data_IF_101585123475
#
_entry.id   IF_101585123475
#
_cell.length_a   1.000
_cell.length_b   1.000
_cell.length_c   1.000
_cell.angle_alpha   90.00
_cell.angle_beta   90.00
_cell.angle_gamma   90.00
#
_symmetry.space_group_name_H-M   'P 1'
#
loop_
_entity.id
_entity.type
_entity.pdbx_description
1 polymer ?
#
# COMPACT_ATOMS: atom_id res chain seq x y z
N UNK A 1 9.29 -18.53 -23.71
CA UNK A 1 8.02 -17.47 -23.25
C UNK A 1 8.43 -16.79 -21.81
N UNK A 2 8.39 -15.05 -23.06
CA UNK A 2 8.63 -14.42 -21.69
C UNK A 2 7.09 -14.41 -20.96
N UNK A 3 6.92 -14.87 -19.66
CA UNK A 3 5.78 -13.99 -18.74
C UNK A 3 5.64 -13.03 -18.45
N UNK A 4 4.67 -12.37 -17.95
CA UNK A 4 4.63 -10.87 -17.52
C UNK A 4 5.32 -11.14 -15.80
N UNK A 5 6.18 -10.17 -15.81
CA UNK A 5 6.25 -10.15 -14.16
C UNK A 5 4.85 -9.60 -13.24
N UNK A 6 5.13 -9.82 -11.76
CA UNK A 6 4.23 -9.73 -11.41
C UNK A 6 3.41 -7.83 -11.12
N UNK A 7 5.24 -7.24 -10.92
CA UNK A 7 4.75 -5.84 -11.36
C UNK A 7 4.05 -5.32 -12.33
N UNK A 8 4.29 -6.20 -13.65
CA UNK A 8 3.31 -6.04 -15.09
C UNK A 8 2.22 -6.32 -14.62
N UNK A 9 2.08 -7.26 -13.99
CA UNK A 9 0.38 -7.25 -13.94
C UNK A 9 -0.49 -6.02 -12.83
N UNK A 10 0.35 -5.86 -12.00
CA UNK A 10 -0.20 -4.79 -10.96
C UNK A 10 -0.29 -3.35 -12.11
N UNK A 11 0.52 -2.92 -12.84
CA UNK A 11 0.74 -1.75 -12.94
C UNK A 11 -0.17 -1.41 -14.84
N UNK A 12 -0.21 -2.78 -15.51
CA UNK A 12 -0.90 -2.92 -16.79
C UNK A 12 -2.28 -3.55 -16.72
N UNK A 13 -2.74 -3.80 -15.72
CA UNK A 13 -4.28 -4.87 -15.79
C UNK A 13 -4.58 -4.20 -14.53
N UNK A 14 -4.34 -4.53 -13.02
CA UNK A 14 -4.85 -4.13 -11.84
C UNK A 14 -5.05 -3.09 -11.29
N UNK A 15 -4.41 -1.83 -11.51
CA UNK A 15 -4.24 -0.75 -11.24
C UNK A 15 -5.27 -0.06 -12.34
N UNK A 16 -5.60 -0.22 -13.71
CA UNK A 16 -6.01 0.48 -14.89
C UNK A 16 -7.66 -0.36 -14.43
N UNK A 17 -8.12 -1.56 -14.09
CA UNK A 17 -9.19 -2.46 -13.52
C UNK A 17 -9.68 -1.23 -12.39
N UNK A 18 -8.91 -0.82 -11.49
CA UNK A 18 -9.41 -0.55 -10.39
C UNK A 18 -9.73 1.34 -10.76
N UNK A 19 -9.15 1.74 -11.33
CA UNK A 19 -8.92 3.20 -12.31
C UNK A 19 -10.45 3.49 -12.90
N UNK A 20 -11.04 2.18 -13.38
CA UNK A 20 -11.76 2.22 -14.24
C UNK A 20 -12.95 1.73 -13.54
N UNK A 21 -13.32 1.11 -12.67
CA UNK A 21 -14.10 1.18 -11.23
C UNK A 21 -14.41 2.23 -10.89
N UNK A 22 -13.67 2.76 -9.99
CA UNK A 22 -13.70 4.57 -9.86
C UNK A 22 -14.43 5.41 -10.42
N UNK A 23 -14.06 5.07 -12.15
CA UNK A 23 -14.50 6.14 -13.18
C UNK A 23 -16.29 6.08 -13.40
N UNK A 24 -16.26 4.36 -13.29
CA UNK A 24 -17.38 4.23 -13.23
C UNK A 24 -18.51 5.07 -11.97
N UNK A 25 -17.60 4.44 -11.12
CA UNK A 25 -18.91 4.98 -9.21
C UNK A 25 -18.80 6.62 -10.26
N UNK A 26 -17.57 7.63 -10.32
CA UNK A 26 -17.60 8.94 -10.27
C UNK A 26 -19.09 9.61 -12.04
N UNK A 27 -18.75 8.35 -12.71
CA UNK A 27 -19.98 8.92 -13.73
C UNK A 27 -21.15 7.92 -13.36
N UNK A 28 -21.45 7.72 -12.00
CA UNK A 28 -22.53 7.32 -11.49
C UNK A 28 -23.31 6.02 -12.73
N UNK A 29 -22.24 5.29 -13.17
CA UNK A 29 -22.62 4.21 -14.13
C UNK A 29 -22.80 2.60 -13.33
N UNK A 30 -22.46 3.24 -11.77
CA UNK A 30 -22.66 2.28 -10.77
C UNK A 30 -22.46 2.43 -9.26
N UNK A 31 -23.30 2.12 -8.51
CA UNK A 31 -23.61 2.16 -7.23
C UNK A 31 -22.28 2.48 -6.33
N UNK A 32 -21.88 2.60 -4.88
CA UNK A 32 -21.54 2.04 -4.34
C UNK A 32 -21.02 0.98 -3.78
N UNK A 33 -22.45 0.20 -3.89
CA UNK A 33 -22.00 -1.21 -3.47
C UNK A 33 -21.62 -2.03 -4.10
N UNK A 34 -21.46 -2.01 -5.85
CA UNK A 34 -21.19 -2.58 -7.12
C UNK A 34 -19.90 -1.99 -6.72
N UNK A 35 -19.29 -0.81 -6.98
CA UNK A 35 -18.22 -0.61 -6.75
C UNK A 35 -17.74 -1.54 -5.63
N UNK A 36 -17.91 -1.26 -4.40
CA UNK A 36 -17.27 -2.19 -3.05
C UNK A 36 -16.89 -3.56 -3.40
N UNK A 37 -18.18 -4.02 -4.54
CA UNK A 37 -17.88 -5.28 -4.87
C UNK A 37 -16.57 -5.96 -5.41
N UNK A 38 -16.91 -4.86 -6.76
CA UNK A 38 -15.73 -4.98 -7.82
C UNK A 38 -14.77 -4.94 -7.26
N UNK A 39 -14.01 -3.82 -5.99
CA UNK A 39 -12.98 -3.55 -5.75
C UNK A 39 -12.67 -4.98 -5.02
N UNK A 40 -13.52 -5.92 -3.94
CA UNK A 40 -13.10 -7.26 -3.30
C UNK A 40 -13.25 -8.09 -4.64
N UNK A 41 -13.56 -8.44 -5.41
CA UNK A 41 -13.17 -9.39 -6.57
C UNK A 41 -11.65 -9.13 -6.99
N UNK A 42 -11.26 -7.54 -7.24
CA UNK A 42 -10.00 -7.52 -7.93
C UNK A 42 -9.11 -7.90 -6.68
N UNK A 43 -8.79 -7.39 -5.46
CA UNK A 43 -8.39 -7.65 -4.34
C UNK A 43 -8.26 -9.33 -4.35
N UNK A 44 -9.53 -9.75 -4.28
CA UNK A 44 -9.41 -11.32 -4.08
C UNK A 44 -8.70 -12.18 -5.58
N UNK A 45 -8.58 -11.33 -6.53
CA UNK A 45 -7.75 -11.62 -7.77
C UNK A 45 -6.25 -11.79 -7.52
N UNK A 46 -5.74 -10.36 -6.52
CA UNK A 46 -4.21 -10.35 -6.47
C UNK A 46 -3.88 -11.24 -5.02
N UNK A 47 -4.58 -11.67 -3.89
CA UNK A 47 -4.24 -12.53 -3.11
C UNK A 47 -4.16 -13.70 -4.09
N UNK A 48 -5.22 -13.76 -4.50
CA UNK A 48 -4.77 -15.51 -5.19
C UNK A 48 -4.14 -15.77 -6.52
N UNK A 49 -3.13 -14.24 -6.73
CA UNK A 49 -2.09 -14.58 -7.54
C UNK A 49 -1.09 -14.74 -6.93
N UNK A 50 -0.72 -14.20 -5.79
CA UNK A 50 0.02 -14.71 -4.52
C UNK A 50 0.29 -16.24 -4.34
N UNK A 51 -0.87 -17.02 -3.92
CA UNK A 51 -1.30 -18.16 -3.73
C UNK A 51 -0.73 -19.37 -5.11
N UNK A 52 -0.52 -18.66 -6.22
CA UNK A 52 -0.46 -19.33 -6.77
C UNK A 52 0.95 -19.41 -7.52
N UNK A 53 2.01 -18.78 -6.86
CA UNK A 53 3.33 -19.07 -7.38
C UNK A 53 3.82 -19.52 -5.86
N UNK A 54 5.13 -19.98 -5.51
CA UNK A 54 5.91 -20.11 -4.75
C UNK A 54 6.32 -18.66 -4.29
N UNK A 55 6.29 -18.62 -3.20
CA UNK A 55 7.11 -17.25 -2.51
C UNK A 55 8.53 -17.24 -2.53
N UNK A 56 9.04 -16.08 -3.09
CA UNK A 56 10.45 -15.92 -3.15
C UNK A 56 11.16 -16.41 -1.97
N UNK A 57 12.49 -17.00 -2.63
CA UNK A 57 13.27 -17.50 -1.16
C UNK A 57 13.39 -16.79 -0.28
N UNK A 58 12.94 -16.87 0.86
CA UNK A 58 13.25 -15.95 2.19
C UNK A 58 14.65 -14.88 2.08
N UNK A 59 14.87 -14.30 2.06
CA UNK A 59 15.68 -12.79 2.43
C UNK A 59 16.35 -12.44 3.43
N UNK A 60 15.37 -12.62 4.59
CA UNK A 60 15.96 -12.23 6.07
C UNK A 60 15.41 -11.88 6.91
N UNK A 61 14.70 -10.44 5.93
CA UNK A 61 13.73 -9.34 6.16
C UNK A 61 12.75 -9.79 6.37
N UNK A 62 11.83 -8.65 7.60
CA UNK A 62 10.14 -8.63 7.96
C UNK A 62 10.09 -7.33 7.38
N UNK A 63 8.59 -7.07 6.66
CA UNK A 63 7.84 -6.31 6.10
C UNK A 63 6.58 -5.93 6.79
N UNK A 64 6.02 -4.59 7.43
CA UNK A 64 4.63 -4.97 7.46
C UNK A 64 4.14 -3.31 6.25
N UNK A 65 2.63 -4.02 5.57
CA UNK A 65 2.02 -3.16 4.72
C UNK A 65 0.38 -2.74 5.96
N UNK A 66 0.85 -1.58 5.29
CA UNK A 66 -0.08 -0.58 6.59
C UNK A 66 -0.91 0.71 5.86
N UNK A 67 -1.82 0.89 5.68
CA UNK A 67 -2.91 2.23 5.24
C UNK A 67 -2.36 3.29 6.15
N UNK A 68 -2.58 4.83 5.69
CA UNK A 68 -2.78 5.71 6.81
C UNK A 68 -4.14 5.56 7.71
N UNK A 69 -4.09 6.16 8.98
CA UNK A 69 -5.47 6.07 9.63
C UNK A 69 -6.30 6.76 8.74
N UNK A 70 -7.77 6.07 9.26
CA UNK A 70 -8.77 6.88 8.12
C UNK A 70 -8.66 6.00 6.72
N UNK A 71 -7.75 5.56 6.09
CA UNK A 71 -7.59 5.25 5.09
C UNK A 71 -8.06 3.69 4.69
N UNK A 72 -9.35 3.20 4.10
CA UNK A 72 -9.86 2.08 4.12
C UNK A 72 -9.45 1.32 2.85
N UNK A 73 -8.90 1.54 1.65
CA UNK A 73 -9.14 1.17 0.52
C UNK A 73 -7.69 0.08 0.81
N UNK A 74 -7.97 -1.17 0.87
CA UNK A 74 -6.59 -2.47 0.66
C UNK A 74 -6.46 -2.68 -0.28
N UNK A 75 -6.65 -2.63 -1.62
CA UNK A 75 -6.03 -3.33 -2.58
C UNK A 75 -4.56 -2.62 -3.02
N UNK A 76 -4.20 -1.67 -2.81
CA UNK A 76 -2.89 -1.25 -2.91
C UNK A 76 -1.62 -1.61 -1.83
N UNK A 77 -2.46 -2.17 -0.45
CA UNK A 77 -1.31 -2.38 0.46
C UNK A 77 -1.47 -4.02 0.23
N UNK A 78 -2.32 -5.07 -0.59
CA UNK A 78 -2.00 -6.40 -1.13
C UNK A 78 -1.75 -6.65 -1.74
N UNK A 79 -1.08 -5.52 -2.77
CA UNK A 79 -0.68 -5.27 -3.67
C UNK A 79 0.98 -5.34 -4.01
N UNK A 80 1.11 -4.03 -2.83
CA UNK A 80 2.38 -4.66 -2.47
C UNK A 80 2.92 -5.61 -1.64
N UNK A 81 2.01 -6.46 -0.49
CA UNK A 81 2.16 -7.40 0.53
C UNK A 81 2.53 -8.61 -1.07
N UNK A 82 1.70 -8.83 -1.88
CA UNK A 82 1.93 -9.98 -2.95
C UNK A 82 3.41 -9.58 -3.69
N UNK A 83 4.03 -8.28 -3.71
CA UNK A 83 5.18 -7.85 -4.28
C UNK A 83 6.18 -8.63 -3.72
N UNK A 84 6.18 -7.84 -2.38
CA UNK A 84 7.46 -7.98 -1.08
C UNK A 84 7.09 -9.55 -0.64
N UNK A 85 6.65 -9.91 -0.53
CA UNK A 85 6.73 -11.83 -0.55
C UNK A 85 7.08 -12.34 -1.97
N UNK A 86 6.97 -12.16 -3.07
CA UNK A 86 7.71 -12.54 -3.65
C UNK A 86 8.87 -12.19 -4.39
N UNK A 87 9.21 -11.15 -3.48
CA UNK A 87 10.85 -10.87 -3.02
C UNK A 87 11.62 -11.51 -1.78
N UNK A 88 10.92 -12.31 -1.09
CA UNK A 88 11.26 -13.24 0.05
C UNK A 88 11.04 -12.22 1.19
N UNK A 89 10.32 -11.38 1.39
CA UNK A 89 10.19 -10.73 3.01
C UNK A 89 9.05 -11.55 3.55
N UNK A 90 9.17 -11.92 4.69
CA UNK A 90 8.19 -11.78 5.85
C UNK A 90 7.38 -11.15 5.78
N UNK A 91 6.26 -10.79 5.30
CA UNK A 91 5.16 -9.93 5.17
C UNK A 91 3.85 -9.76 6.30
N UNK A 92 4.00 -9.24 7.07
CA UNK A 92 2.48 -8.60 8.18
C UNK A 92 1.58 -7.52 7.25
N UNK A 93 0.40 -7.69 7.20
CA UNK A 93 -0.20 -7.17 6.32
C UNK A 93 -1.24 -6.63 7.55
N UNK A 94 -1.57 -5.55 7.55
CA UNK A 94 -3.01 -5.20 8.69
C UNK A 94 -4.11 -4.49 8.13
N UNK A 95 -3.70 -4.29 6.76
CA UNK A 95 -4.80 -3.81 5.91
C UNK A 95 -4.69 -2.13 6.05
N UNK A 96 -6.44 -2.17 6.62
CA UNK A 96 -6.95 -0.53 6.97
C UNK A 96 -6.62 -0.34 8.43
N UNK A 97 -6.14 -0.98 8.93
CA UNK A 97 -6.17 -0.95 10.60
C UNK A 97 -5.20 -0.87 11.24
N UNK A 98 -4.76 0.66 10.70
CA UNK A 98 -3.71 1.67 11.52
C UNK A 98 -4.05 1.87 12.87
N UNK A 99 -2.92 2.13 13.77
CA UNK A 99 -2.79 2.48 15.12
C UNK A 99 -1.42 3.18 15.25
N UNK A 100 -0.60 4.08 14.84
CA UNK A 100 0.36 5.28 14.85
C UNK A 100 0.73 4.64 15.92
N UNK A 101 0.57 5.51 17.39
CA UNK A 101 0.33 5.21 18.39
C UNK A 101 0.89 3.98 19.12
N UNK A 102 0.78 2.88 18.49
CA UNK A 102 1.22 1.72 18.59
C UNK A 102 2.52 1.12 17.71
N UNK A 103 2.65 1.37 16.38
CA UNK A 103 3.64 1.67 15.31
C UNK A 103 5.15 0.80 15.59
N UNK A 104 5.72 1.96 16.81
CA UNK A 104 7.39 1.70 17.39
C UNK A 104 6.90 0.28 18.13
N UNK A 105 6.11 -0.14 19.01
CA UNK A 105 5.66 -1.55 19.67
C UNK A 105 5.99 -2.27 18.63
N UNK A 106 5.24 -2.28 17.81
CA UNK A 106 5.06 -3.26 16.73
C UNK A 106 6.29 -3.70 15.85
N UNK A 107 7.15 -2.62 15.78
CA UNK A 107 8.10 -2.84 14.75
C UNK A 107 9.42 -3.81 15.36
N UNK A 108 9.40 -2.66 17.13
CA UNK A 108 10.64 -3.81 18.08
C UNK A 108 10.01 -4.76 17.90
N UNK A 109 9.08 -5.26 18.76
CA UNK A 109 8.47 -6.73 18.67
C UNK A 109 8.63 -7.74 17.48
N UNK A 110 8.22 -7.39 16.66
CA UNK A 110 8.50 -8.23 15.39
C UNK A 110 9.72 -8.37 14.52
N UNK A 111 10.37 -7.31 15.13
CA UNK A 111 11.56 -7.03 13.95
C UNK A 111 11.89 -6.38 12.52
N UNK A 112 10.95 -5.34 12.37
CA UNK A 112 10.44 -5.18 10.99
C UNK A 112 11.59 -4.36 10.79
N UNK A 113 11.89 -4.60 9.32
CA UNK A 113 13.17 -4.05 8.60
C UNK A 113 12.62 -3.23 7.95
N UNK A 114 11.36 -3.40 7.10
CA UNK A 114 10.62 -1.71 6.62
C UNK A 114 9.27 -1.90 6.72
N UNK A 115 8.64 -0.32 6.76
CA UNK A 115 7.29 -0.18 6.73
C UNK A 115 6.96 0.32 5.20
N UNK A 116 5.65 -0.36 5.01
CA UNK A 116 4.83 0.22 3.37
C UNK A 116 3.91 0.69 3.97
N UNK A 117 3.52 2.24 3.89
CA UNK A 117 2.14 2.92 3.75
C UNK A 117 1.63 2.61 2.49
N UNK A 118 0.67 2.64 2.32
CA UNK A 118 -0.21 3.07 1.20
C UNK A 118 -1.45 3.95 1.23
N UNK A 119 -1.43 4.90 0.56
CA UNK A 119 -2.07 6.35 0.59
C UNK A 119 -2.85 6.43 -0.68
N UNK A 120 -4.75 6.39 -0.86
CA UNK A 120 -5.19 6.10 -1.96
C UNK A 120 -5.68 7.32 -1.99
N UNK A 121 -5.65 7.51 -3.96
CA UNK A 121 -6.16 9.46 -4.16
C UNK A 121 -7.43 9.34 -4.27
N UNK A 122 -8.46 8.29 -4.09
CA UNK A 122 -9.56 8.44 -4.54
C UNK A 122 -10.71 9.23 -4.29
N UNK A 123 -10.92 9.96 -4.85
CA UNK A 123 -12.16 11.40 -4.32
C UNK A 123 -13.01 10.83 -4.13
N UNK A 124 -13.91 10.27 -4.61
CA UNK A 124 -14.88 9.16 -4.77
C UNK A 124 -15.25 8.46 -2.98
N UNK A 125 -14.22 8.27 -3.20
CA UNK A 125 -13.93 7.04 -1.66
C UNK A 125 -14.30 7.71 -0.57
N UNK A 126 -15.40 7.74 0.29
CA UNK A 126 -16.10 8.32 1.58
C UNK A 126 -15.15 8.16 2.95
N UNK A 127 -14.30 6.80 2.50
CA UNK A 127 -13.12 6.88 3.35
C UNK A 127 -12.05 6.67 3.40
N UNK A 128 -11.77 7.39 3.04
CA UNK A 128 -9.98 7.96 2.97
C UNK A 128 -9.42 9.13 3.73
N UNK A 129 -8.27 8.97 4.19
CA UNK A 129 -7.06 9.72 4.82
C UNK A 129 -7.37 11.29 3.88
N UNK A 130 -7.57 11.17 2.97
CA UNK A 130 -7.21 12.66 2.25
C UNK A 130 -8.54 13.33 2.73
N UNK A 131 -9.36 12.86 2.99
CA UNK A 131 -10.69 13.62 3.79
C UNK A 131 -10.11 14.53 5.12
N UNK A 132 -9.23 14.34 5.31
CA UNK A 132 -8.73 15.16 6.54
C UNK A 132 -7.25 15.38 6.75
N UNK A 133 -6.96 16.38 5.57
CA UNK A 133 -5.27 16.25 5.08
C UNK A 133 -4.38 16.66 6.47
N UNK A 134 -4.79 17.08 6.92
CA UNK A 134 -3.96 18.27 8.22
C UNK A 134 -3.81 16.91 9.57
N UNK A 135 -4.78 16.50 9.64
CA UNK A 135 -4.36 14.65 10.35
C UNK A 135 -3.61 13.96 9.42
N UNK A 136 -3.82 13.88 8.31
CA UNK A 136 -2.70 13.07 7.65
C UNK A 136 -1.25 13.06 7.34
N UNK A 137 -1.19 14.67 7.08
CA UNK A 137 0.25 14.92 7.45
C UNK A 137 1.11 14.93 8.49
N UNK A 138 -0.03 15.20 9.90
CA UNK A 138 0.55 14.89 10.94
C UNK A 138 0.97 13.60 11.09
N UNK A 139 0.46 12.89 10.64
CA UNK A 139 0.64 10.88 10.63
C UNK A 139 2.26 11.33 9.87
N UNK A 140 2.71 11.71 8.75
CA UNK A 140 3.44 11.90 7.91
C UNK A 140 4.70 12.41 9.10
N UNK A 141 4.72 13.08 9.86
CA UNK A 141 5.75 14.01 10.81
C UNK A 141 5.80 12.78 12.01
N UNK A 142 4.73 12.36 12.67
CA UNK A 142 4.83 10.82 13.35
C UNK A 142 5.79 9.56 12.56
N UNK A 143 5.17 9.69 11.64
CA UNK A 143 6.00 8.40 10.61
C UNK A 143 7.54 8.61 10.53
N UNK A 144 7.78 9.82 10.25
CA UNK A 144 9.10 10.27 9.99
C UNK A 144 9.95 10.02 11.10
N UNK A 145 9.51 10.22 12.36
CA UNK A 145 9.75 10.28 14.04
C UNK A 145 10.33 9.23 14.38
N UNK A 146 9.35 8.04 14.00
CA UNK A 146 9.41 6.23 14.42
C UNK A 146 10.68 6.20 13.51
N UNK A 147 10.22 6.48 12.10
CA UNK A 147 11.79 6.01 11.38
C UNK A 147 13.07 6.11 11.82
N UNK A 148 13.28 7.38 12.47
CA UNK A 148 14.51 8.28 12.63
C UNK A 148 14.56 7.42 14.00
N UNK A 149 14.05 7.28 14.89
CA UNK A 149 14.20 6.66 16.43
C UNK A 149 14.85 4.77 16.02
N UNK A 150 14.19 4.50 15.09
CA UNK A 150 13.88 2.75 15.20
C UNK A 150 14.89 2.53 13.84
N UNK A 151 15.45 3.43 12.58
CA UNK A 151 16.26 2.87 11.52
C UNK A 151 15.66 1.90 10.75
N UNK A 152 13.87 1.98 10.89
CA UNK A 152 13.44 0.98 10.18
C UNK A 152 13.01 1.90 8.47
N UNK A 153 13.25 1.54 7.42
CA UNK A 153 13.35 1.85 6.13
C UNK A 153 11.50 1.36 5.85
N UNK A 154 11.56 3.37 5.46
CA UNK A 154 9.93 3.60 5.02
C UNK A 154 9.82 4.10 3.81
N UNK A 155 8.62 3.24 3.48
CA UNK A 155 7.77 3.62 1.55
C UNK A 155 6.49 3.79 1.90
N UNK A 156 6.75 4.93 1.16
CA UNK A 156 4.72 5.76 0.73
C UNK A 156 4.87 5.34 -0.49
N UNK A 157 3.64 4.14 -1.08
CA UNK A 157 3.09 4.18 -1.80
C UNK A 157 1.83 4.78 -2.09
N UNK A 158 1.29 4.54 -3.71
CA UNK A 158 -0.07 5.50 -4.26
C UNK A 158 -0.22 6.81 -4.19
N UNK A 159 -0.96 7.07 -5.11
CA UNK A 159 -0.82 8.10 -6.24
C UNK A 159 -1.87 9.38 -4.96
N UNK A 160 -2.10 8.92 -3.64
CA UNK A 160 -2.59 9.94 -2.43
C UNK A 160 -1.50 10.82 -1.64
N UNK A 161 -0.15 10.02 -1.92
CA UNK A 161 0.63 11.09 -1.68
C UNK A 161 1.24 12.08 -2.22
N UNK A 162 0.50 12.56 -3.61
CA UNK A 162 0.73 13.99 -4.20
C UNK A 162 0.07 14.99 -3.46
N UNK A 163 -0.92 14.34 -2.52
CA UNK A 163 -2.00 15.79 -1.68
C UNK A 163 -1.33 15.61 -0.77
N UNK A 164 -0.54 15.03 -0.23
CA UNK A 164 0.65 15.26 1.13
C UNK A 164 1.45 16.68 1.29
N UNK A 165 2.03 17.23 2.14
CA UNK A 165 2.81 18.15 2.30
C UNK A 165 4.40 18.02 1.63
N UNK A 166 5.60 18.39 2.73
CA UNK A 166 6.47 17.93 2.22
C UNK A 166 6.94 16.62 2.98
N UNK A 167 7.38 15.44 2.27
CA UNK A 167 7.47 14.05 2.42
C UNK A 167 9.21 14.77 2.67
N UNK A 168 9.69 14.43 3.87
CA UNK A 168 10.79 14.22 3.64
C UNK A 168 11.68 12.79 2.94
N UNK A 169 12.17 13.20 2.10
CA UNK A 169 12.95 12.26 0.47
C UNK A 169 13.94 11.70 1.39
N UNK A 170 14.95 12.33 1.93
CA UNK A 170 16.43 11.49 3.32
C UNK A 170 15.49 10.70 3.83
N UNK A 171 14.68 10.33 4.65
CA UNK A 171 13.75 9.34 5.27
C UNK A 171 13.23 8.54 4.87
N UNK A 172 12.00 8.89 4.27
CA UNK A 172 10.44 8.51 3.43
C UNK A 172 11.06 8.30 1.96
N UNK A 173 11.56 6.99 0.99
CA UNK A 173 10.84 6.48 0.11
C UNK A 173 9.76 6.63 -0.76
N UNK A 174 9.38 7.04 -1.61
CA UNK A 174 8.07 6.92 -2.69
C UNK A 174 8.03 6.24 -3.31
N UNK A 175 6.78 5.92 -4.17
CA UNK A 175 6.78 5.22 -5.34
C UNK A 175 4.81 5.19 -6.01
N UNK A 176 5.45 5.49 -7.13
CA UNK A 176 3.73 5.51 -7.81
C UNK A 176 3.53 4.60 -8.77
N UNK A 177 4.24 3.34 -9.07
CA UNK A 177 4.58 2.50 -10.10
C UNK A 177 5.14 0.60 -9.22
N UNK A 178 4.52 0.08 -9.54
CA UNK A 178 5.09 -1.31 -8.79
C UNK A 178 6.45 -1.85 -9.38
N UNK A 179 6.90 -1.40 -10.45
CA UNK A 179 8.28 -1.27 -11.01
C UNK A 179 9.07 -0.40 -9.90
N UNK A 180 8.40 0.82 -9.50
CA UNK A 180 9.68 1.70 -9.08
C UNK A 180 9.86 1.03 -7.56
N UNK A 181 8.59 0.44 -6.89
CA UNK A 181 8.71 -0.21 -5.88
C UNK A 181 9.40 -1.66 -5.86
N UNK A 182 9.81 -2.08 -7.15
CA UNK A 182 10.94 -3.65 -6.91
C UNK A 182 12.28 -2.82 -7.42
N UNK A 183 12.33 -1.70 -7.28
CA UNK A 183 13.39 -1.06 -7.47
C UNK A 183 14.26 -0.56 -6.03
N UNK A 184 13.60 -0.77 -5.08
CA UNK A 184 13.92 -0.61 -3.73
C UNK A 184 13.96 -1.72 -2.94
N UNK A 185 13.63 -3.01 -3.42
CA UNK A 185 13.70 -4.30 -2.67
C UNK A 185 15.35 -5.16 -2.97
#
# INVERSE_FOLDING_TARGET
>A
MGGYQINDIFDLIVDPASDLVERWLCDENISHIEEYISRKLITRSVELLSESKPNGTFNGKAALCINFEDDLPDLGVAMSEVLLRHNGYNVFNTGSHAELGKLKNILNKYKIDMVLFYLCSRQCCRATALNNLKKTNNQVIEICDIAKDTGVTVIFGGEGIEHLGKIPKEVIKTFKSYDQLLSYL
#
